data_IF_655906338111
#
_entry.id   IF_655906338111
#
_cell.length_a   1.000
_cell.length_b   1.000
_cell.length_c   1.000
_cell.angle_alpha   90.00
_cell.angle_beta   90.00
_cell.angle_gamma   90.00
#
_symmetry.space_group_name_H-M   'P 1'
#
loop_
_entity.id
_entity.type
_entity.pdbx_description
1 polymer ?
#
# COMPACT_ATOMS: atom_id res chain seq x y z
N UNK A 1 8.18 33.02 2.29
CA UNK A 1 6.93 32.47 2.31
C UNK A 1 7.41 31.49 1.01
N UNK A 2 6.65 30.41 1.24
CA UNK A 2 7.22 29.30 -0.11
C UNK A 2 5.93 29.25 -0.49
N UNK A 3 5.78 29.60 -1.65
CA UNK A 3 4.79 29.19 -2.75
C UNK A 3 3.98 27.65 -2.00
N UNK A 4 2.94 27.29 -1.37
CA UNK A 4 2.68 26.30 -1.65
C UNK A 4 1.83 25.66 -2.92
N UNK A 5 2.57 25.32 -3.62
CA UNK A 5 1.87 24.82 -5.20
C UNK A 5 0.87 24.22 -4.75
N UNK A 6 -0.23 24.30 -5.28
CA UNK A 6 -1.36 24.15 -5.04
C UNK A 6 -1.43 22.32 -6.28
N UNK A 7 -1.59 21.25 -5.08
CA UNK A 7 -1.46 19.75 -5.87
C UNK A 7 -2.60 19.43 -5.97
N UNK A 8 -2.37 19.16 -7.73
CA UNK A 8 -3.80 18.99 -8.61
C UNK A 8 -3.62 17.56 -8.49
N UNK A 9 -5.29 17.37 -8.20
CA UNK A 9 -5.41 15.75 -8.14
C UNK A 9 -5.33 15.50 -9.63
N UNK A 10 -5.27 14.25 -10.05
CA UNK A 10 -4.94 13.59 -11.40
C UNK A 10 -6.86 13.25 -11.72
N UNK A 11 -6.87 12.73 -12.70
CA UNK A 11 -8.00 12.95 -13.56
C UNK A 11 -8.97 11.74 -12.92
N UNK A 12 -8.12 10.90 -12.71
CA UNK A 12 -8.85 9.24 -11.86
C UNK A 12 -9.02 9.61 -10.83
N UNK A 13 -8.40 10.59 -9.84
CA UNK A 13 -8.67 10.59 -8.45
C UNK A 13 -9.45 11.32 -8.18
N UNK A 14 -10.53 11.11 -6.76
CA UNK A 14 -11.51 11.54 -5.96
C UNK A 14 -11.51 11.93 -4.80
N UNK A 15 -11.98 13.15 -4.29
CA UNK A 15 -12.60 13.22 -2.97
C UNK A 15 -13.57 13.54 -2.67
N UNK A 16 -14.99 12.06 -2.36
CA UNK A 16 -15.95 12.75 -1.94
C UNK A 16 -16.71 13.13 -0.85
N UNK A 17 -17.81 14.06 -1.75
CA UNK A 17 -18.18 14.69 -0.18
C UNK A 17 -19.32 14.32 0.34
N UNK A 18 -20.34 14.19 -0.53
CA UNK A 18 -21.14 13.41 -0.57
C UNK A 18 -21.37 12.38 -1.60
N UNK A 19 -22.86 11.50 -0.70
CA UNK A 19 -22.80 10.22 -1.56
C UNK A 19 -23.22 9.82 -2.86
N UNK A 20 -23.88 11.23 -3.33
CA UNK A 20 -24.61 11.45 -4.31
C UNK A 20 -23.63 11.16 -5.77
N UNK A 21 -22.33 11.82 -5.53
CA UNK A 21 -21.33 11.91 -6.11
C UNK A 21 -20.68 10.57 -6.29
N UNK A 22 -20.42 9.49 -5.26
CA UNK A 22 -19.79 8.18 -5.07
C UNK A 22 -20.61 7.36 -6.49
N UNK A 23 -20.00 6.58 -7.10
CA UNK A 23 -20.60 5.48 -7.60
C UNK A 23 -21.44 4.54 -6.90
N UNK A 24 -22.00 3.88 -8.03
CA UNK A 24 -23.19 2.61 -6.83
C UNK A 24 -22.44 1.85 -6.01
N UNK A 25 -21.32 1.56 -6.70
CA UNK A 25 -20.98 0.07 -6.46
C UNK A 25 -19.69 0.41 -4.94
N UNK A 26 -19.08 1.65 -5.30
CA UNK A 26 -18.51 2.45 -4.31
C UNK A 26 -19.14 2.62 -3.03
N UNK A 27 -20.00 3.16 -2.93
CA UNK A 27 -21.00 3.55 -2.13
C UNK A 27 -21.33 3.11 -0.39
N UNK A 28 -21.07 1.62 -0.34
CA UNK A 28 -20.78 0.72 0.82
C UNK A 28 -19.54 1.04 1.22
N UNK A 29 -18.77 1.04 0.92
CA UNK A 29 -16.98 1.52 1.41
C UNK A 29 -16.99 2.97 1.45
N UNK A 30 -17.74 3.77 0.50
CA UNK A 30 -17.73 5.43 1.22
C UNK A 30 -18.23 5.50 2.89
N UNK A 31 -19.23 4.80 2.50
CA UNK A 31 -20.16 4.68 4.22
C UNK A 31 -19.19 4.95 5.42
N UNK A 32 -18.10 3.57 4.89
CA UNK A 32 -17.11 3.49 5.88
C UNK A 32 -15.99 4.04 5.82
N UNK A 33 -16.21 4.94 4.79
CA UNK A 33 -14.92 5.88 4.83
C UNK A 33 -13.80 5.88 6.01
N UNK A 34 -14.15 6.37 6.92
CA UNK A 34 -13.44 6.56 8.49
C UNK A 34 -13.25 5.95 8.72
N UNK A 35 -13.65 4.24 8.68
CA UNK A 35 -12.85 3.11 9.12
C UNK A 35 -11.69 2.88 8.56
N UNK A 36 -12.13 3.07 6.68
CA UNK A 36 -10.57 3.02 6.04
C UNK A 36 -9.06 3.87 6.15
N UNK A 37 -9.80 5.21 6.11
CA UNK A 37 -9.00 6.08 6.62
C UNK A 37 -9.56 7.39 7.66
N UNK A 38 -9.05 7.09 8.77
CA UNK A 38 -9.82 8.00 10.08
C UNK A 38 -9.39 9.69 9.46
N UNK A 39 -8.59 9.96 8.43
CA UNK A 39 -8.70 11.37 8.10
C UNK A 39 -9.21 11.65 7.14
N UNK A 40 -10.37 10.92 6.81
CA UNK A 40 -10.62 10.58 5.39
C UNK A 40 -11.30 12.46 5.02
N UNK A 41 -11.72 13.11 6.14
CA UNK A 41 -12.07 14.27 5.42
C UNK A 41 -11.39 15.74 5.44
N UNK A 42 -9.80 15.25 5.55
CA UNK A 42 -8.59 16.17 5.73
C UNK A 42 -8.13 15.71 4.22
N UNK A 43 -8.76 15.90 3.39
CA UNK A 43 -8.97 15.51 1.92
C UNK A 43 -8.14 14.05 1.42
N UNK A 44 -8.19 13.26 2.10
CA UNK A 44 -8.03 11.79 1.21
C UNK A 44 -8.06 11.71 -0.04
N UNK A 45 -7.49 11.34 -1.13
CA UNK A 45 -7.23 10.75 -1.99
C UNK A 45 -7.76 9.49 -1.93
N UNK A 46 -8.47 9.00 -3.34
CA UNK A 46 -8.68 7.69 -3.83
C UNK A 46 -9.21 7.73 -5.42
N UNK A 47 -8.51 6.40 -5.80
CA UNK A 47 -9.33 6.39 -6.98
C UNK A 47 -10.19 5.36 -7.20
N UNK A 48 -10.88 5.22 -8.00
CA UNK A 48 -12.07 4.55 -7.44
C UNK A 48 -12.40 2.84 -7.37
N UNK A 49 -11.21 2.31 -8.32
CA UNK A 49 -10.49 0.90 -8.00
C UNK A 49 -10.28 0.90 -6.65
N UNK A 50 -9.42 2.10 -6.29
CA UNK A 50 -8.64 1.94 -4.54
C UNK A 50 -9.33 1.43 -3.39
N UNK A 51 -10.95 1.92 -3.53
CA UNK A 51 -11.85 1.86 -2.73
C UNK A 51 -12.03 0.20 -2.27
N UNK A 52 -11.70 -0.84 -3.05
CA UNK A 52 -12.16 -1.89 -3.04
C UNK A 52 -10.90 -2.93 -2.40
N UNK A 53 -9.60 -2.42 -2.21
CA UNK A 53 -8.65 -2.90 -2.36
C UNK A 53 -7.65 -2.34 -1.20
N UNK A 54 -8.10 -0.77 -0.27
CA UNK A 54 -7.59 -0.11 0.76
C UNK A 54 -7.81 -1.31 1.78
N UNK A 55 -6.96 -1.40 2.32
CA UNK A 55 -6.79 -1.95 4.01
C UNK A 55 -7.36 -0.68 4.91
N UNK A 56 -8.54 -1.30 5.65
CA UNK A 56 -9.06 -0.22 6.83
C UNK A 56 -8.01 -0.12 7.72
N UNK A 57 -7.60 0.85 7.93
CA UNK A 57 -6.88 1.92 9.04
C UNK A 57 -6.70 0.99 10.12
N UNK A 58 -7.31 0.62 11.11
CA UNK A 58 -7.62 -0.50 12.33
C UNK A 58 -6.91 -1.52 12.16
N UNK A 59 -6.67 -2.12 10.18
CA UNK A 59 -6.58 -3.87 10.07
C UNK A 59 -4.83 -3.21 9.92
N UNK A 60 -5.03 -2.58 9.48
CA UNK A 60 -3.26 -1.82 8.82
C UNK A 60 -2.44 -1.79 10.12
N UNK A 61 -3.16 -0.91 11.29
CA UNK A 61 -2.04 -0.53 12.58
C UNK A 61 -1.82 -1.93 12.56
N UNK A 62 -2.99 -2.93 12.89
CA UNK A 62 -2.46 -4.07 13.71
C UNK A 62 -1.43 -4.66 12.92
N UNK A 63 -1.49 -4.90 11.65
CA UNK A 63 -0.44 -5.36 10.40
C UNK A 63 0.85 -4.57 11.22
N UNK A 64 1.02 -3.72 11.35
CA UNK A 64 2.08 -2.85 11.34
C UNK A 64 2.50 -3.74 13.03
N UNK A 65 1.88 -3.61 13.77
CA UNK A 65 2.39 -3.49 15.43
C UNK A 65 2.70 -5.35 15.13
N UNK A 66 2.55 -6.52 14.63
CA UNK A 66 2.57 -7.97 14.59
C UNK A 66 3.88 -7.89 13.35
N UNK A 67 4.52 -7.36 12.51
CA UNK A 67 5.87 -7.04 12.07
C UNK A 67 6.18 -6.62 12.74
N UNK A 68 5.89 -5.54 13.16
CA UNK A 68 6.94 -4.97 13.85
C UNK A 68 7.29 -5.44 15.52
N UNK A 69 6.80 -6.48 15.85
CA UNK A 69 7.01 -7.50 17.01
C UNK A 69 8.00 -8.67 16.59
N UNK A 70 7.54 -9.14 15.23
CA UNK A 70 8.19 -10.42 14.49
C UNK A 70 9.25 -10.15 14.17
N UNK A 71 9.47 -9.31 13.55
CA UNK A 71 10.62 -8.82 13.16
C UNK A 71 11.89 -8.85 13.41
N UNK A 72 12.86 -9.61 12.78
CA UNK A 72 14.66 -9.77 13.45
C UNK A 72 15.17 -8.11 13.62
N UNK A 73 15.66 -7.64 14.73
CA UNK A 73 16.02 -6.60 14.78
C UNK A 73 17.18 -5.92 13.94
N UNK A 74 17.82 -6.68 13.35
CA UNK A 74 18.73 -6.04 12.50
C UNK A 74 18.24 -5.89 11.04
N UNK A 75 16.98 -6.06 10.82
CA UNK A 75 15.93 -5.60 9.42
C UNK A 75 15.40 -4.29 10.12
N UNK A 76 15.63 -3.16 9.53
CA UNK A 76 15.66 -1.97 9.77
C UNK A 76 14.96 -1.19 8.72
N UNK A 77 14.56 -1.96 7.47
CA UNK A 77 13.95 -1.31 6.52
C UNK A 77 12.55 -2.32 6.26
N UNK A 78 11.81 -1.71 5.61
CA UNK A 78 9.90 -2.27 5.14
C UNK A 78 9.92 -1.74 3.59
N UNK A 79 10.21 -3.20 2.54
CA UNK A 79 9.17 -2.47 1.28
C UNK A 79 7.60 -3.38 1.26
N UNK A 80 6.96 -2.52 1.22
CA UNK A 80 5.45 -2.28 0.50
C UNK A 80 5.71 -2.77 -0.67
N UNK A 81 5.22 -3.77 -1.21
CA UNK A 81 5.40 -4.27 -3.15
C UNK A 81 4.31 -3.75 -3.60
N UNK A 82 3.20 -3.68 -2.81
CA UNK A 82 2.05 -3.64 -3.59
C UNK A 82 1.08 -2.47 -2.94
N UNK A 83 1.94 -0.71 -2.55
CA UNK A 83 1.42 -0.18 -1.57
C UNK A 83 0.20 0.19 -1.91
N UNK A 84 -0.76 0.95 -2.96
CA UNK A 84 -2.15 0.85 -3.24
C UNK A 84 -2.33 2.48 -2.75
N UNK A 85 -3.03 2.64 -2.47
CA UNK A 85 -3.25 4.39 -1.95
C UNK A 85 -2.88 4.56 -0.46
N UNK A 86 -1.37 3.69 -0.10
CA UNK A 86 -0.72 3.89 1.04
C UNK A 86 -1.59 3.58 2.14
N UNK A 87 -2.50 2.59 2.09
CA UNK A 87 -2.74 2.48 3.84
C UNK A 87 -1.87 1.84 4.71
N UNK A 88 -1.19 0.70 3.84
CA UNK A 88 -0.43 -0.48 4.99
C UNK A 88 0.95 0.64 5.11
N UNK A 89 1.63 1.14 4.28
CA UNK A 89 2.81 2.16 4.07
C UNK A 89 2.87 2.98 4.68
N UNK A 90 1.34 3.94 5.07
CA UNK A 90 1.71 4.78 6.25
C UNK A 90 1.23 4.43 7.48
N UNK A 91 0.60 2.96 7.85
CA UNK A 91 0.82 2.11 9.14
C UNK A 91 2.08 1.85 9.61
N UNK A 92 3.18 1.47 8.66
CA UNK A 92 4.08 0.78 8.65
C UNK A 92 5.17 2.00 9.22
N UNK A 93 5.03 3.16 8.21
CA UNK A 93 5.53 4.50 8.37
C UNK A 93 5.39 5.28 10.19
N UNK A 94 3.83 5.09 10.33
CA UNK A 94 3.62 5.35 11.66
C UNK A 94 3.70 4.57 13.10
N UNK A 95 4.38 3.14 12.61
CA UNK A 95 4.74 2.62 13.93
C UNK A 95 6.38 2.57 14.51
N UNK A 96 6.84 3.75 13.91
CA UNK A 96 8.58 3.58 14.51
C UNK A 96 9.98 2.94 14.02
N UNK A 97 8.80 1.89 13.90
CA UNK A 97 9.90 0.56 13.95
C UNK A 97 11.50 0.53 12.62
N UNK A 98 10.43 1.08 11.53
CA UNK A 98 11.55 1.27 10.31
C UNK A 98 12.22 2.67 10.31
N UNK A 99 13.72 2.37 9.97
CA UNK A 99 13.90 3.86 9.54
C UNK A 99 14.06 4.05 8.01
N UNK A 100 13.29 3.69 7.11
CA UNK A 100 12.68 3.75 6.02
C UNK A 100 11.39 2.41 5.27
N UNK A 101 10.56 3.09 4.88
CA UNK A 101 9.99 2.51 4.06
C UNK A 101 9.57 2.37 3.20
N UNK A 102 10.02 1.11 2.08
CA UNK A 102 10.25 1.68 0.28
C UNK A 102 8.76 1.22 -0.20
N UNK A 103 7.69 2.40 -0.57
CA UNK A 103 6.70 1.27 -1.03
C UNK A 103 6.33 1.46 -2.48
N UNK A 104 6.21 0.71 -3.62
CA UNK A 104 6.00 0.21 -4.52
C UNK A 104 4.36 0.29 -5.10
N UNK A 105 4.17 1.32 -6.60
CA UNK A 105 2.66 1.06 -6.64
C UNK A 105 3.21 1.66 -8.35
N UNK A 106 2.27 0.36 -9.33
CA UNK A 106 2.35 0.36 -10.40
C UNK A 106 1.22 1.13 -11.39
N UNK A 107 -0.12 1.75 -11.09
CA UNK A 107 -0.59 2.66 -11.26
C UNK A 107 0.03 4.27 -10.90
N UNK A 108 0.13 5.02 -11.80
CA UNK A 108 0.53 6.53 -11.02
C UNK A 108 -0.43 7.15 -10.28
N UNK A 109 -1.64 7.19 -10.96
CA UNK A 109 -2.59 7.41 -10.22
C UNK A 109 -2.95 7.00 -8.61
N UNK A 110 -2.83 6.03 -8.39
CA UNK A 110 -3.26 5.55 -7.23
C UNK A 110 -1.93 5.66 -6.70
N UNK A 111 -0.61 5.76 -7.09
CA UNK A 111 0.56 6.23 -5.92
C UNK A 111 0.45 7.50 -5.89
N UNK A 112 -0.28 8.38 -6.65
CA UNK A 112 -0.15 9.77 -6.31
C UNK A 112 -1.24 10.08 -4.90
N UNK A 113 -1.92 9.38 -5.17
CA UNK A 113 -3.04 8.97 -4.50
C UNK A 113 -2.30 8.43 -3.05
N UNK A 114 -1.39 7.40 -2.97
CA UNK A 114 -0.73 7.06 -1.64
C UNK A 114 0.22 8.15 -1.33
N UNK A 115 1.03 9.53 -2.36
CA UNK A 115 1.72 9.91 -1.41
C UNK A 115 1.02 11.26 -1.36
N UNK A 116 0.07 11.49 -1.39
CA UNK A 116 -0.71 12.99 -1.11
C UNK A 116 -1.39 11.82 0.88
N UNK A 117 -1.67 10.62 0.60
CA UNK A 117 -2.37 10.71 2.02
C UNK A 117 -1.42 10.41 2.52
N UNK A 118 -0.08 10.25 2.45
CA UNK A 118 0.81 10.47 3.48
C UNK A 118 1.35 11.23 4.00
N UNK A 119 1.31 12.21 2.99
CA UNK A 119 1.24 14.28 3.85
C UNK A 119 0.01 14.39 4.33
N UNK A 120 -0.75 13.67 4.73
CA UNK A 120 -2.25 14.13 5.26
C UNK A 120 -1.73 13.21 6.86
N UNK A 121 -1.18 12.00 6.93
CA UNK A 121 -1.02 11.73 8.00
C UNK A 121 0.46 11.98 8.71
N UNK A 122 1.43 12.96 7.73
CA UNK A 122 2.38 13.60 8.41
C UNK A 122 3.83 12.66 8.52
N UNK A 123 3.55 11.40 7.48
CA UNK A 123 5.00 10.48 7.20
C UNK A 123 5.52 10.15 6.01
N UNK A 124 5.26 11.72 5.17
CA UNK A 124 5.82 11.17 3.59
C UNK A 124 7.20 11.24 3.62
N UNK A 125 7.93 11.87 4.55
CA UNK A 125 9.44 11.85 4.70
C UNK A 125 9.96 10.59 4.94
N UNK A 126 8.94 9.72 5.67
CA UNK A 126 9.64 7.99 6.16
C UNK A 126 9.29 7.19 5.15
N UNK A 127 8.78 8.07 4.21
CA UNK A 127 8.16 6.91 2.73
C UNK A 127 9.12 7.31 1.34
N UNK A 128 9.73 6.12 0.73
CA UNK A 128 9.95 6.18 -0.69
C UNK A 128 9.51 5.61 -1.53
N UNK A 129 8.83 6.15 -2.23
CA UNK A 129 8.02 5.69 -3.35
C UNK A 129 9.07 5.33 -4.73
N UNK A 130 8.11 4.18 -4.93
CA UNK A 130 8.91 4.01 -6.66
C UNK A 130 7.49 3.47 -7.25
N UNK A 131 7.19 4.33 -8.66
CA UNK A 131 6.34 3.74 -9.99
C UNK A 131 7.17 2.55 -10.54
N UNK A 132 6.25 1.18 -10.43
CA UNK A 132 6.48 0.74 -11.36
C UNK A 132 5.74 -1.25 -11.50
N UNK A 133 6.88 -1.64 -11.53
CA UNK A 133 6.33 -3.71 -11.42
C UNK A 133 7.52 -3.65 -10.27
N UNK A 134 6.73 -4.49 -8.88
CA UNK A 134 7.22 -4.55 -8.06
C UNK A 134 8.64 -5.53 -8.09
N UNK A 135 8.23 -6.36 -9.07
CA UNK A 135 9.52 -7.48 -9.10
C UNK A 135 10.53 -6.87 -9.62
N UNK A 136 10.54 -6.13 -10.89
CA UNK A 136 12.22 -5.34 -11.71
C UNK A 136 12.27 -4.33 -10.51
N UNK A 137 11.48 -3.82 -9.88
CA UNK A 137 12.01 -2.60 -8.65
C UNK A 137 12.92 -3.07 -8.01
N UNK A 138 12.36 -4.69 -7.13
CA UNK A 138 13.41 -5.14 -6.46
C UNK A 138 14.42 -5.59 -6.29
N UNK A 139 14.79 -6.22 -8.53
CA UNK A 139 15.51 -6.45 -8.78
C UNK A 139 17.01 -5.18 -9.23
N UNK A 140 16.41 -3.84 -9.45
CA UNK A 140 16.95 -3.27 -9.66
C UNK A 140 17.50 -2.10 -8.99
N UNK A 141 16.43 -1.32 -7.77
CA UNK A 141 16.35 -0.25 -7.29
C UNK A 141 16.71 -0.78 -5.61
N UNK A 142 15.89 -1.85 -5.52
CA UNK A 142 16.46 -2.64 -3.78
C UNK A 142 16.83 -3.40 -3.66
N UNK A 143 17.78 -4.41 -4.34
CA UNK A 143 18.72 -5.61 -4.32
C UNK A 143 19.42 -5.67 -2.90
N UNK A 144 20.00 -4.41 -3.01
CA UNK A 144 21.03 -4.24 -2.17
C UNK A 144 20.50 -4.14 -0.77
N UNK A 145 19.04 -3.37 -0.30
CA UNK A 145 18.82 -3.79 0.66
C UNK A 145 18.20 -4.77 1.08
N UNK A 146 18.28 -6.05 0.47
CA UNK A 146 17.22 -7.42 0.92
C UNK A 146 17.76 -8.06 2.47
N UNK A 147 19.43 -7.72 2.36
CA UNK A 147 19.73 -8.42 3.78
C UNK A 147 19.25 -7.27 5.19
N UNK A 148 18.41 -6.16 4.76
CA UNK A 148 18.12 -5.11 6.06
C UNK A 148 16.78 -5.34 6.06
N UNK A 149 15.81 -5.84 4.98
CA UNK A 149 14.34 -5.59 4.94
C UNK A 149 13.85 -6.40 5.15
N UNK A 150 12.16 -6.57 5.30
CA UNK A 150 11.21 -7.31 5.68
C UNK A 150 10.28 -6.61 4.25
N UNK A 151 9.70 -7.97 3.21
CA UNK A 151 8.36 -7.63 2.31
C UNK A 151 7.83 -7.86 2.59
N UNK A 152 6.55 -6.63 2.95
CA UNK A 152 5.33 -7.43 2.56
C UNK A 152 4.67 -6.92 1.54
N UNK A 153 3.69 -7.82 1.18
CA UNK A 153 2.96 -8.05 -0.24
C UNK A 153 1.83 -8.34 0.03
N UNK A 154 0.65 -7.34 -0.32
CA UNK A 154 -0.65 -7.37 -0.53
C UNK A 154 -0.72 -7.62 -1.96
N UNK A 155 -0.69 -7.83 -2.97
CA UNK A 155 -1.11 -7.93 -4.27
C UNK A 155 -2.20 -7.73 -4.32
N UNK A 156 -3.12 -7.41 -5.77
CA UNK A 156 -4.45 -7.41 -6.04
C UNK A 156 -4.81 -8.66 -5.95
N UNK A 157 -5.76 -9.22 -5.73
CA UNK A 157 -6.50 -10.53 -5.25
C UNK A 157 -8.17 -10.99 -5.86
N UNK A 158 -8.05 -10.39 -7.13
CA UNK A 158 -9.42 -10.93 -8.13
C UNK A 158 -10.62 -9.79 -7.46
N UNK A 159 -10.43 -8.58 -6.77
CA UNK A 159 -11.48 -7.94 -6.51
C UNK A 159 -12.84 -8.58 -5.67
N UNK A 160 -13.78 -7.96 -6.48
CA UNK A 160 -15.28 -8.49 -5.19
C UNK A 160 -15.22 -9.78 -5.47
N UNK A 161 -14.90 -10.22 -7.10
CA UNK A 161 -15.30 -11.75 -7.55
C UNK A 161 -14.81 -12.67 -6.84
N UNK A 162 -13.58 -12.64 -5.64
CA UNK A 162 -13.15 -13.08 -5.10
C UNK A 162 -13.93 -13.84 -3.57
N UNK A 163 -15.08 -13.38 -3.90
CA UNK A 163 -16.29 -13.88 -2.63
C UNK A 163 -17.16 -14.39 -2.83
N UNK A 164 -17.21 -14.96 -4.32
CA UNK A 164 -17.87 -16.27 -4.85
C UNK A 164 -17.17 -17.88 -4.58
N UNK A 165 -15.77 -18.06 -4.37
CA UNK A 165 -15.24 -19.09 -4.22
C UNK A 165 -15.32 -19.71 -2.92
N UNK A 166 -15.56 -20.88 -2.85
CA UNK A 166 -16.27 -21.21 -1.57
C UNK A 166 -14.78 -21.95 -0.86
N UNK A 167 -13.80 -21.85 -1.29
CA UNK A 167 -12.67 -22.27 -1.16
C UNK A 167 -10.91 -21.28 -1.14
N UNK A 168 -10.44 -20.44 -0.38
CA UNK A 168 -9.38 -19.84 -0.97
C UNK A 168 -8.47 -20.28 -0.94
N UNK A 169 -8.07 -20.99 -2.58
CA UNK A 169 -6.92 -21.53 -2.68
C UNK A 169 -5.27 -20.45 -3.17
N UNK A 170 -4.71 -20.65 -1.97
CA UNK A 170 -3.14 -19.73 -1.82
C UNK A 170 -1.94 -20.12 -3.24
N UNK A 171 -2.81 -21.42 -4.31
CA UNK A 171 -1.50 -21.70 -5.03
C UNK A 171 -2.00 -21.74 -6.56
N UNK A 172 -3.18 -21.13 -6.26
CA UNK A 172 -4.10 -20.68 -7.91
C UNK A 172 -4.78 -19.07 -7.71
N UNK A 173 -4.43 -18.41 -6.54
CA UNK A 173 -4.51 -17.01 -6.75
C UNK A 173 -4.36 -16.38 -7.87
N UNK A 174 -5.34 -15.39 -8.28
CA UNK A 174 -4.86 -14.70 -9.19
C UNK A 174 -4.74 -12.93 -8.90
N UNK A 175 -3.91 -12.30 -9.55
CA UNK A 175 -3.15 -12.27 -10.79
C UNK A 175 -1.81 -13.35 -10.08
N UNK A 176 -1.42 -13.44 -9.07
CA UNK A 176 -0.06 -14.16 -8.53
C UNK A 176 -0.41 -15.16 -7.51
N UNK A 177 0.19 -16.46 -7.95
CA UNK A 177 -0.07 -17.67 -6.87
C UNK A 177 0.85 -17.45 -5.63
N UNK A 178 0.75 -18.23 -4.62
CA UNK A 178 1.42 -18.07 -3.58
C UNK A 178 3.37 -18.30 -3.67
N UNK A 179 3.61 -19.34 -4.22
CA UNK A 179 4.62 -19.91 -4.89
C UNK A 179 5.27 -18.88 -5.85
N UNK A 180 4.86 -18.16 -6.45
CA UNK A 180 5.31 -17.35 -7.74
C UNK A 180 5.57 -16.02 -6.21
N UNK A 181 5.25 -15.70 -5.34
CA UNK A 181 5.27 -14.73 -4.90
C UNK A 181 6.42 -14.75 -3.77
N UNK A 182 6.67 -15.88 -3.21
CA UNK A 182 7.61 -16.69 -2.84
C UNK A 182 8.55 -16.36 -3.34
N UNK A 183 9.07 -17.28 -4.55
CA UNK A 183 10.22 -17.18 -5.14
C UNK A 183 10.60 -15.71 -5.64
N UNK A 184 10.15 -14.85 -6.35
CA UNK A 184 10.70 -13.74 -6.65
C UNK A 184 11.04 -12.80 -5.24
N UNK A 185 10.35 -13.72 -4.02
CA UNK A 185 10.61 -12.06 -2.83
C UNK A 185 12.03 -13.22 -2.64
N UNK A 186 12.00 -14.05 -2.15
CA UNK A 186 13.19 -15.37 -1.74
C UNK A 186 14.64 -14.67 -2.55
N UNK A 187 14.12 -14.61 -3.86
CA UNK A 187 15.61 -14.25 -4.39
C UNK A 187 16.47 -12.81 -3.89
N UNK A 188 15.78 -11.86 -3.33
CA UNK A 188 16.15 -10.71 -2.82
C UNK A 188 17.17 -10.76 -1.65
N UNK A 189 16.52 -12.07 -0.85
CA UNK A 189 17.74 -12.70 0.41
C UNK A 189 18.72 -13.15 0.28
N UNK A 190 18.97 -13.53 -1.28
CA UNK A 190 20.36 -14.52 -1.54
C UNK A 190 21.25 -14.18 -1.74
N UNK A 191 21.43 -13.17 -2.24
CA UNK A 191 22.47 -12.21 -3.31
C UNK A 191 23.22 -11.40 -2.28
N UNK A 192 23.12 -11.76 -0.80
CA UNK A 192 24.02 -11.54 -0.14
C UNK A 192 24.79 -12.12 1.10
N UNK A 193 25.62 -14.06 0.01
CA UNK A 193 26.20 -14.78 0.62
C UNK A 193 27.45 -14.64 -0.07
#
# INVERSE_FOLDING_TARGET
>A
MTEELEEFAPPEVHHYNEIGEVPWDIQNYWKQRHRIFTKYEEGVWLTDDAWFGVTPESIANKIAEHISASAPKDKVVLIDAFAGAGGNSIAFAKSGRWKRVYAIEKNPAVLACAKHNAKIYGVESKITWFEGDCFEILKTHLKDLGAYSVVFASPPWGGPGYRSDEIFNLHTMEPYSLDHLHKEYSAIGEVGG
#
